data_IF_569228774050
#
_entry.id   IF_569228774050
#
_cell.length_a   1.000
_cell.length_b   1.000
_cell.length_c   1.000
_cell.angle_alpha   90.00
_cell.angle_beta   90.00
_cell.angle_gamma   90.00
#
_symmetry.space_group_name_H-M   'P 1'
#
loop_
_entity.id
_entity.type
_entity.pdbx_description
1 polymer ?
#
# COMPACT_ATOMS: atom_id res chain seq x y z
N UNK A 1 -41.03 17.22 35.16
CA UNK A 1 -40.24 16.23 34.32
C UNK A 1 -39.98 15.67 32.83
N UNK A 2 -41.56 15.98 32.28
CA UNK A 2 -41.01 15.87 31.08
C UNK A 2 -40.35 16.56 30.13
N UNK A 3 -39.69 17.95 30.24
CA UNK A 3 -38.92 18.94 29.91
C UNK A 3 -36.97 17.83 30.13
N UNK A 4 -37.00 17.30 31.42
CA UNK A 4 -35.49 16.74 31.87
C UNK A 4 -35.44 15.18 30.64
N UNK A 5 -36.48 14.67 30.53
CA UNK A 5 -36.55 13.61 29.76
C UNK A 5 -36.49 13.82 28.20
N UNK A 6 -36.81 15.19 27.80
CA UNK A 6 -36.73 15.53 26.43
C UNK A 6 -35.52 15.70 26.03
N UNK A 7 -34.35 16.50 27.38
CA UNK A 7 -33.16 16.58 27.17
C UNK A 7 -32.37 16.02 26.84
N UNK A 8 -32.76 14.39 28.17
CA UNK A 8 -31.60 13.19 27.68
C UNK A 8 -32.21 12.46 26.32
N UNK A 9 -33.34 12.50 25.94
CA UNK A 9 -33.62 11.94 24.38
C UNK A 9 -32.96 12.36 23.29
N UNK A 10 -33.16 13.98 23.37
CA UNK A 10 -31.73 14.64 22.45
C UNK A 10 -30.37 14.45 22.59
N UNK A 11 -30.15 14.36 24.03
CA UNK A 11 -28.92 13.99 24.06
C UNK A 11 -28.29 12.31 23.53
N UNK A 12 -29.26 11.66 23.31
CA UNK A 12 -28.30 10.50 23.65
C UNK A 12 -28.62 10.14 22.02
N UNK A 13 -30.19 11.05 21.29
CA UNK A 13 -30.24 11.00 19.58
C UNK A 13 -28.76 11.63 18.90
N UNK A 14 -27.89 12.52 19.81
CA UNK A 14 -26.89 13.54 19.16
C UNK A 14 -25.86 12.47 19.27
N UNK A 15 -25.56 11.46 20.64
CA UNK A 15 -24.78 10.45 20.64
C UNK A 15 -24.22 9.97 19.79
N UNK A 16 -26.08 9.33 19.35
CA UNK A 16 -25.77 8.09 18.76
C UNK A 16 -25.54 8.46 17.05
N UNK A 17 -26.23 9.49 16.93
CA UNK A 17 -26.22 10.29 15.20
C UNK A 17 -24.32 10.85 15.47
N UNK A 18 -23.51 11.75 16.44
CA UNK A 18 -22.37 11.59 16.46
C UNK A 18 -21.54 10.15 16.31
N UNK A 19 -21.87 9.29 16.70
CA UNK A 19 -20.86 7.85 16.90
C UNK A 19 -21.12 7.12 15.19
N UNK A 20 -22.69 7.60 14.78
CA UNK A 20 -22.92 6.66 13.75
C UNK A 20 -22.03 7.50 12.32
N UNK A 21 -22.06 9.23 12.15
CA UNK A 21 -21.16 9.93 11.58
C UNK A 21 -19.59 9.40 11.66
N UNK A 22 -19.23 9.54 12.51
CA UNK A 22 -17.74 9.16 13.33
C UNK A 22 -17.51 7.51 12.61
N UNK A 23 -18.55 6.39 12.81
CA UNK A 23 -18.30 5.39 11.84
C UNK A 23 -18.22 5.01 10.38
N UNK A 24 -19.29 6.06 9.95
CA UNK A 24 -19.52 6.17 8.61
C UNK A 24 -18.67 7.06 7.69
N UNK A 25 -17.85 8.00 7.93
CA UNK A 25 -16.46 8.42 7.72
C UNK A 25 -15.37 7.95 7.52
N UNK A 26 -15.45 6.51 8.37
CA UNK A 26 -14.10 5.64 8.26
C UNK A 26 -14.54 5.77 6.52
N UNK A 27 -15.25 5.31 6.26
CA UNK A 27 -15.43 4.57 4.84
C UNK A 27 -16.00 5.89 3.66
N UNK A 28 -15.36 6.82 4.01
CA UNK A 28 -15.98 7.93 2.77
C UNK A 28 -14.47 8.08 2.96
N UNK A 29 -14.40 8.23 1.50
CA UNK A 29 -12.63 7.85 0.70
C UNK A 29 -13.02 9.56 -0.08
N UNK A 30 -12.06 10.62 0.25
CA UNK A 30 -11.78 11.61 -0.95
C UNK A 30 -10.32 11.02 -1.61
N UNK A 31 -10.72 11.66 -3.12
CA UNK A 31 -9.51 11.61 -4.16
C UNK A 31 -9.58 12.28 -4.39
N UNK A 32 -8.09 12.74 -5.02
CA UNK A 32 -7.58 14.15 -5.60
C UNK A 32 -6.78 13.55 -6.22
N UNK A 33 -6.64 13.87 -8.21
CA UNK A 33 -6.05 13.86 -8.79
C UNK A 33 -5.17 15.20 -8.90
N UNK A 34 -3.25 14.67 -9.18
CA UNK A 34 -2.71 15.77 -9.04
C UNK A 34 -1.71 15.46 -10.47
N UNK A 35 -1.95 16.78 -11.48
CA UNK A 35 -1.00 16.60 -12.37
C UNK A 35 0.56 16.88 -11.95
N UNK A 36 1.39 16.12 -11.59
CA UNK A 36 2.61 16.66 -11.03
C UNK A 36 3.78 16.69 -12.09
N UNK A 37 4.43 17.85 -12.32
CA UNK A 37 5.46 17.84 -13.44
C UNK A 37 7.02 18.26 -12.49
N UNK A 38 7.64 17.00 -12.80
CA UNK A 38 9.17 17.09 -12.64
C UNK A 38 10.19 18.15 -13.52
N UNK A 39 10.54 19.30 -13.55
CA UNK A 39 11.03 19.84 -14.10
C UNK A 39 12.32 19.77 -14.60
N UNK A 40 12.77 19.19 -13.55
CA UNK A 40 14.64 18.54 -13.77
C UNK A 40 14.41 17.46 -14.58
N UNK A 41 13.82 16.71 -14.60
CA UNK A 41 13.60 15.48 -15.69
C UNK A 41 12.78 16.03 -16.81
N UNK A 42 12.19 16.95 -16.76
CA UNK A 42 11.63 17.40 -17.73
C UNK A 42 10.16 16.46 -17.67
N UNK A 43 8.95 15.53 -17.21
CA UNK A 43 8.75 14.65 -16.70
C UNK A 43 7.44 14.80 -16.18
N UNK A 44 6.46 14.26 -16.82
CA UNK A 44 4.85 13.93 -16.09
C UNK A 44 5.18 13.37 -14.82
N UNK A 45 4.63 13.43 -13.65
CA UNK A 45 4.30 11.86 -12.77
C UNK A 45 3.21 12.41 -12.12
N UNK A 46 2.11 12.03 -12.50
CA UNK A 46 0.35 11.94 -12.26
C UNK A 46 0.38 11.14 -10.70
N UNK A 47 -0.80 11.83 -9.84
CA UNK A 47 -0.22 10.78 -8.56
C UNK A 47 -2.00 10.91 -8.50
N UNK A 48 -2.68 9.99 -7.49
CA UNK A 48 -4.26 9.88 -7.24
C UNK A 48 -3.92 10.05 -5.67
N UNK A 49 -3.99 11.05 -5.04
CA UNK A 49 -4.33 10.75 -3.24
C UNK A 49 -5.89 10.68 -3.49
N UNK A 50 -4.97 9.56 -1.51
CA UNK A 50 -6.88 9.50 -1.01
C UNK A 50 -6.67 8.76 0.21
N UNK A 51 -7.84 9.97 1.00
CA UNK A 51 -7.85 10.39 2.54
C UNK A 51 -9.20 9.75 2.64
N UNK A 52 -9.37 9.01 3.87
CA UNK A 52 -10.34 8.84 4.49
C UNK A 52 -10.92 10.06 5.08
N UNK A 53 -12.57 10.70 5.39
CA UNK A 53 -13.18 12.16 5.82
C UNK A 53 -12.79 11.28 7.41
N UNK A 54 -12.66 10.46 7.95
CA UNK A 54 -12.74 10.44 9.56
C UNK A 54 -11.09 10.86 9.74
N UNK A 55 -10.18 10.18 8.94
CA UNK A 55 -8.71 10.54 9.04
C UNK A 55 -8.25 12.29 9.52
N UNK A 56 -8.72 12.84 7.93
CA UNK A 56 -9.52 14.45 8.04
C UNK A 56 -9.81 14.92 9.43
N UNK A 57 -11.00 14.81 9.51
CA UNK A 57 -11.75 14.95 11.12
C UNK A 57 -10.95 14.98 12.32
N UNK A 58 -10.01 13.76 12.44
CA UNK A 58 -9.38 13.28 13.56
C UNK A 58 -7.94 14.26 13.33
N UNK A 59 -7.96 14.17 12.01
CA UNK A 59 -6.09 15.24 12.07
C UNK A 59 -6.69 16.98 12.51
N UNK A 60 -7.98 17.73 11.90
CA UNK A 60 -8.40 19.00 12.56
C UNK A 60 -8.82 19.42 13.66
N UNK A 61 -9.71 18.22 14.51
CA UNK A 61 -10.20 18.10 15.74
C UNK A 61 -9.39 17.58 16.91
N UNK A 62 -8.37 16.77 16.61
CA UNK A 62 -7.70 16.31 17.18
C UNK A 62 -6.15 16.25 16.86
N UNK A 63 -5.63 16.67 16.13
CA UNK A 63 -4.46 17.16 16.09
C UNK A 63 -3.37 15.29 15.40
N UNK A 64 -4.10 14.18 15.27
CA UNK A 64 -3.77 13.52 15.37
C UNK A 64 -3.58 13.00 13.43
N UNK A 65 -2.28 13.25 13.15
CA UNK A 65 -1.55 13.03 11.68
C UNK A 65 -2.19 11.79 11.22
N UNK A 66 -2.32 11.94 9.52
CA UNK A 66 -2.45 10.39 8.63
C UNK A 66 -1.13 10.21 8.54
N UNK A 67 -0.72 8.60 8.68
CA UNK A 67 0.39 8.10 8.37
C UNK A 67 0.55 8.39 6.40
N UNK A 68 1.73 7.79 6.19
CA UNK A 68 1.55 8.19 4.79
C UNK A 68 1.95 6.86 3.67
N UNK A 69 1.34 6.55 2.98
CA UNK A 69 1.58 5.51 2.35
C UNK A 69 1.97 5.54 0.50
N UNK A 70 2.53 5.14 0.11
CA UNK A 70 2.88 5.43 -1.44
C UNK A 70 2.45 3.91 -1.92
N UNK A 71 1.60 3.86 -3.21
CA UNK A 71 0.85 2.83 -3.79
C UNK A 71 1.60 2.79 -5.17
N UNK A 72 2.28 2.21 -5.52
CA UNK A 72 3.29 1.85 -6.66
C UNK A 72 2.42 0.72 -7.91
N UNK A 73 2.10 1.12 -9.17
CA UNK A 73 1.72 0.14 -9.96
C UNK A 73 2.28 -0.94 -10.77
N UNK A 74 1.34 -1.54 -11.15
CA UNK A 74 2.14 -3.01 -12.03
C UNK A 74 2.37 -2.57 -13.51
N UNK A 75 3.01 -2.92 -14.28
CA UNK A 75 3.34 -2.80 -15.36
C UNK A 75 2.30 -2.89 -16.38
N UNK A 76 1.92 -1.60 -17.46
CA UNK A 76 0.34 -1.70 -17.98
C UNK A 76 -0.34 -1.44 -17.09
N UNK A 77 -0.80 -1.23 -15.89
CA UNK A 77 -2.01 -1.69 -15.02
C UNK A 77 -1.86 0.23 -14.32
N UNK A 78 -3.00 1.37 -14.61
CA UNK A 78 -2.60 2.52 -14.28
C UNK A 78 -2.59 2.68 -12.94
N UNK A 79 -2.10 4.13 -12.20
CA UNK A 79 -1.98 4.15 -10.81
C UNK A 79 -3.03 4.06 -9.72
N UNK A 80 -4.72 4.17 -10.61
CA UNK A 80 -5.76 4.28 -9.72
C UNK A 80 -6.34 2.92 -9.95
N UNK A 81 -5.78 1.76 -10.54
CA UNK A 81 -6.36 1.18 -10.63
C UNK A 81 -6.24 -0.34 -9.54
N UNK A 82 -5.52 0.19 -8.22
CA UNK A 82 -5.81 -0.22 -6.89
C UNK A 82 -6.70 0.39 -6.42
N UNK A 83 -7.76 0.40 -6.53
CA UNK A 83 -8.78 1.46 -5.19
C UNK A 83 -9.05 0.44 -4.43
N UNK A 84 -9.42 -0.50 -3.96
CA UNK A 84 -9.53 -1.38 -3.01
C UNK A 84 -8.46 -1.26 -2.22
N UNK A 85 -7.13 -1.58 -2.67
CA UNK A 85 -6.45 -0.96 -1.92
C UNK A 85 -5.50 0.66 -1.06
N UNK A 86 -6.47 1.46 -1.92
CA UNK A 86 -6.08 2.50 -1.55
C UNK A 86 -7.05 2.91 -0.49
N UNK A 87 -8.59 2.84 -1.00
CA UNK A 87 -9.53 2.34 0.24
C UNK A 87 -8.88 1.63 1.87
N UNK A 88 -8.18 0.13 1.60
CA UNK A 88 -7.77 -0.11 3.12
C UNK A 88 -7.03 0.63 3.85
N UNK A 89 -6.17 1.56 3.02
CA UNK A 89 -5.28 2.00 3.45
C UNK A 89 -5.63 3.39 3.99
N UNK A 90 -6.35 3.86 3.31
CA UNK A 90 -7.17 5.31 3.99
C UNK A 90 -8.10 4.87 4.78
N UNK A 91 -8.88 3.95 5.13
CA UNK A 91 -9.82 3.82 6.12
C UNK A 91 -9.17 3.03 7.28
N UNK A 92 -7.49 3.09 6.73
CA UNK A 92 -6.95 2.47 8.32
C UNK A 92 -5.68 3.82 8.27
N UNK A 93 -6.25 5.27 8.47
CA UNK A 93 -5.89 6.00 8.69
C UNK A 93 -4.65 7.16 7.88
N UNK A 94 -4.58 6.23 6.53
CA UNK A 94 -3.34 6.75 5.55
C UNK A 94 -3.75 8.00 5.16
N UNK A 95 -2.95 8.49 4.86
CA UNK A 95 -2.67 9.76 3.43
C UNK A 95 -1.92 8.60 2.54
N UNK A 96 -2.83 8.56 1.26
CA UNK A 96 -2.31 8.06 0.30
C UNK A 96 -2.03 8.30 -1.13
N UNK A 97 -0.59 8.72 -1.52
CA UNK A 97 -0.18 8.36 -3.33
C UNK A 97 0.16 7.42 -4.10
N UNK A 98 -1.07 7.27 -5.13
CA UNK A 98 -1.00 6.33 -6.02
C UNK A 98 -0.21 7.04 -7.12
N UNK A 99 1.07 6.62 -7.16
CA UNK A 99 2.30 7.15 -8.30
C UNK A 99 1.91 6.69 -9.65
N UNK A 100 2.23 7.37 -10.85
CA UNK A 100 2.15 6.73 -12.09
C UNK A 100 3.78 6.64 -12.77
N UNK A 101 4.03 5.62 -12.31
CA UNK A 101 5.78 5.51 -12.76
C UNK A 101 6.07 5.51 -14.57
N UNK A 102 4.90 4.67 -15.48
CA UNK A 102 5.29 4.62 -16.71
C UNK A 102 4.28 5.29 -17.22
N UNK A 103 5.00 6.28 -18.31
CA UNK A 103 3.92 7.02 -19.41
C UNK A 103 3.98 6.34 -20.81
N UNK A 104 2.96 6.97 -21.63
CA UNK A 104 2.66 6.39 -22.98
C UNK A 104 4.34 7.65 -23.71
N UNK A 105 4.98 6.22 -24.36
CA UNK A 105 5.97 6.63 -24.85
C UNK A 105 7.29 6.01 -23.86
N UNK A 106 7.35 5.77 -22.71
CA UNK A 106 8.19 4.78 -22.14
C UNK A 106 8.78 3.72 -23.13
N UNK A 107 9.87 3.13 -22.75
CA UNK A 107 10.82 1.93 -22.85
C UNK A 107 9.85 0.89 -22.68
N UNK A 108 9.49 -0.43 -23.38
CA UNK A 108 8.94 -1.04 -22.52
C UNK A 108 9.88 -2.01 -21.59
N UNK A 109 9.12 -2.46 -20.76
CA UNK A 109 10.07 -3.33 -19.63
C UNK A 109 11.14 -4.63 -20.17
N UNK A 110 12.19 -4.77 -20.01
CA UNK A 110 13.02 -5.51 -20.77
C UNK A 110 12.78 -6.48 -20.26
N UNK A 111 12.76 -7.48 -21.58
CA UNK A 111 12.87 -9.10 -21.06
C UNK A 111 13.87 -9.92 -21.70
N UNK A 112 15.21 -8.99 -21.99
CA UNK A 112 16.37 -9.44 -21.90
C UNK A 112 17.84 -9.59 -21.21
N UNK A 113 18.48 -10.84 -21.29
CA UNK A 113 19.61 -10.78 -20.02
C UNK A 113 18.99 -11.24 -18.63
N UNK A 114 19.71 -11.20 -17.69
CA UNK A 114 18.89 -10.69 -16.07
C UNK A 114 18.30 -9.63 -16.15
N UNK A 115 16.50 -10.55 -15.99
CA UNK A 115 15.43 -9.17 -15.90
C UNK A 115 16.13 -8.01 -14.76
N UNK A 116 16.47 -8.65 -13.57
CA UNK A 116 17.06 -7.22 -12.62
C UNK A 116 17.83 -6.29 -13.43
N UNK A 117 18.88 -6.88 -13.57
CA UNK A 117 19.84 -5.71 -14.37
C UNK A 117 19.64 -5.00 -15.40
N UNK A 118 18.76 -5.44 -16.28
CA UNK A 118 17.29 -5.09 -17.54
C UNK A 118 16.46 -4.30 -17.38
N UNK A 119 16.28 -4.20 -15.93
CA UNK A 119 14.82 -3.54 -15.77
C UNK A 119 15.63 -2.16 -14.61
N UNK A 120 16.82 -2.25 -14.09
CA UNK A 120 17.75 -1.57 -13.49
C UNK A 120 17.22 -0.16 -13.81
N UNK A 121 17.16 0.65 -15.07
CA UNK A 121 16.81 2.17 -15.24
C UNK A 121 15.16 2.67 -15.27
N UNK A 122 14.27 0.85 -14.89
CA UNK A 122 13.03 1.57 -14.43
C UNK A 122 12.74 1.36 -13.33
N UNK A 123 13.63 0.92 -12.49
CA UNK A 123 13.53 1.16 -10.90
C UNK A 123 14.17 1.91 -10.67
N UNK A 124 15.35 2.60 -10.80
CA UNK A 124 15.82 4.23 -10.72
C UNK A 124 15.10 5.25 -11.20
N UNK A 125 14.30 4.90 -11.99
CA UNK A 125 13.41 6.05 -12.64
C UNK A 125 11.97 6.03 -11.63
N UNK A 126 11.61 4.71 -11.11
CA UNK A 126 10.48 4.43 -10.05
C UNK A 126 11.05 5.05 -9.00
N UNK A 127 12.18 5.09 -8.21
CA UNK A 127 12.45 5.63 -7.05
C UNK A 127 12.57 7.28 -6.95
N UNK A 128 13.28 7.68 -8.50
CA UNK A 128 13.12 9.36 -8.50
C UNK A 128 11.48 9.60 -8.84
N UNK A 129 11.19 8.79 -9.06
CA UNK A 129 9.55 9.37 -9.13
C UNK A 129 8.84 9.66 -7.39
N UNK A 130 9.36 8.77 -7.06
CA UNK A 130 9.27 8.61 -5.53
C UNK A 130 9.82 9.54 -4.85
N UNK A 131 11.13 9.72 -4.85
CA UNK A 131 11.54 11.48 -4.45
C UNK A 131 10.50 12.54 -4.50
N UNK A 132 10.80 12.34 -6.10
CA UNK A 132 9.74 13.80 -6.23
C UNK A 132 8.57 13.72 -5.89
N UNK A 133 7.48 13.00 -5.40
CA UNK A 133 6.07 12.81 -4.88
C UNK A 133 6.11 13.38 -3.65
N UNK A 134 7.17 12.37 -2.78
CA UNK A 134 7.45 12.80 -1.45
C UNK A 134 7.76 13.91 -0.89
N UNK A 135 8.68 14.84 -2.07
CA UNK A 135 8.91 16.40 -1.96
C UNK A 135 8.01 17.83 -2.39
N UNK A 136 6.54 16.54 -3.29
CA UNK A 136 5.90 17.43 -3.46
C UNK A 136 4.80 17.87 -2.03
N UNK A 137 4.72 16.66 -1.65
CA UNK A 137 4.16 15.85 -0.73
C UNK A 137 4.41 16.72 0.60
N UNK A 138 5.45 16.67 1.17
CA UNK A 138 6.11 17.55 1.95
C UNK A 138 6.07 19.29 1.95
N UNK A 139 5.71 19.36 0.81
CA UNK A 139 5.34 21.52 0.62
C UNK A 139 3.87 21.41 0.70
N UNK A 140 2.70 20.09 0.37
CA UNK A 140 1.19 20.60 0.88
C UNK A 140 1.09 19.56 1.99
N UNK A 141 1.79 18.85 2.74
CA UNK A 141 1.18 18.11 4.06
C UNK A 141 2.85 18.51 4.28
N UNK A 142 3.25 19.66 5.32
CA UNK A 142 4.48 19.52 5.97
C UNK A 142 4.55 18.83 7.47
N UNK A 143 3.49 18.82 7.89
CA UNK A 143 3.76 18.60 9.29
C UNK A 143 3.48 16.85 9.51
N UNK A 144 3.10 15.88 8.40
CA UNK A 144 3.19 14.22 7.72
C UNK A 144 4.41 13.65 8.24
N UNK A 145 4.60 12.34 8.91
CA UNK A 145 5.68 11.71 9.18
C UNK A 145 6.35 10.68 7.25
N UNK A 146 7.34 11.60 6.75
CA UNK A 146 7.81 10.87 5.93
C UNK A 146 9.10 9.89 6.02
N UNK A 147 9.46 9.87 7.58
CA UNK A 147 10.78 9.15 7.63
C UNK A 147 9.83 7.54 8.22
N UNK A 148 8.24 7.13 7.78
CA UNK A 148 8.02 5.95 8.52
C UNK A 148 6.42 5.53 7.68
N UNK A 149 7.53 5.87 5.96
CA UNK A 149 6.78 5.40 5.02
C UNK A 149 5.96 3.91 5.10
N UNK A 150 5.16 3.71 4.36
CA UNK A 150 4.64 2.37 3.92
C UNK A 150 4.14 2.35 2.15
N UNK A 151 5.57 1.45 2.04
CA UNK A 151 5.49 1.19 0.41
C UNK A 151 4.26 0.03 0.09
N UNK A 152 3.27 0.32 -1.08
CA UNK A 152 2.34 -0.46 -1.55
C UNK A 152 2.37 -0.91 -3.33
N UNK A 153 3.25 -2.63 -3.98
CA UNK A 153 3.46 -2.66 -4.91
C UNK A 153 2.59 -4.45 -5.09
N UNK A 154 2.31 -3.44 -6.55
CA UNK A 154 2.31 -4.70 -7.51
C UNK A 154 3.08 -4.87 -8.46
N UNK A 155 3.59 -6.27 -8.62
CA UNK A 155 4.34 -6.80 -10.11
C UNK A 155 5.82 -5.88 -10.05
N UNK A 156 5.81 -5.25 -10.97
CA UNK A 156 7.03 -3.92 -11.35
C UNK A 156 6.96 -3.39 -10.32
N UNK A 157 5.47 -2.59 -9.66
CA UNK A 157 5.70 -1.36 -8.66
C UNK A 157 5.96 -1.81 -7.06
N UNK A 158 6.02 -3.47 -6.88
CA UNK A 158 6.62 -4.46 -5.95
C UNK A 158 8.07 -4.33 -6.06
N UNK A 159 8.10 -4.49 -6.98
CA UNK A 159 10.21 -4.45 -7.20
C UNK A 159 10.78 -3.12 -6.80
N UNK A 160 9.65 -1.99 -7.71
CA UNK A 160 10.13 -0.47 -7.47
C UNK A 160 10.27 -0.01 -5.82
N UNK A 161 9.15 -0.91 -5.07
CA UNK A 161 8.54 -0.68 -3.61
C UNK A 161 10.13 -1.12 -2.90
N UNK A 162 10.52 -2.32 -2.84
CA UNK A 162 11.58 -3.33 -2.50
C UNK A 162 12.90 -2.74 -3.15
N UNK A 163 13.22 -2.05 -4.37
CA UNK A 163 14.41 -1.22 -4.74
C UNK A 163 14.35 0.16 -3.96
N UNK A 164 13.30 0.70 -3.92
CA UNK A 164 13.78 2.13 -3.04
C UNK A 164 13.76 1.94 -1.97
N UNK A 165 13.32 1.26 -0.68
CA UNK A 165 13.31 0.72 1.02
C UNK A 165 14.87 -0.05 0.73
N UNK A 166 15.46 -0.67 -0.30
CA UNK A 166 16.74 -1.42 0.07
C UNK A 166 17.77 -0.19 -0.01
N UNK A 167 17.29 0.83 -1.01
CA UNK A 167 18.58 2.00 -0.58
C UNK A 167 18.62 2.76 0.41
N UNK A 168 16.55 3.00 0.61
CA UNK A 168 16.61 4.33 1.98
C UNK A 168 15.68 3.40 2.83
N UNK A 169 16.34 2.58 3.70
CA UNK A 169 15.78 1.94 4.45
C UNK A 169 15.46 2.34 6.14
N UNK A 170 16.05 3.09 6.49
CA UNK A 170 15.76 4.50 7.14
C UNK A 170 14.11 5.37 6.67
N UNK A 171 13.70 5.26 5.49
CA UNK A 171 12.28 5.89 4.93
C UNK A 171 11.23 4.87 5.17
N UNK A 172 11.29 4.04 5.27
CA UNK A 172 10.43 2.85 5.08
C UNK A 172 10.18 1.77 6.54
N UNK A 173 9.14 1.52 6.46
CA UNK A 173 8.59 0.69 8.14
C UNK A 173 7.98 0.11 7.47
N UNK A 174 7.13 -0.11 6.61
CA UNK A 174 5.86 -1.21 5.84
C UNK A 174 6.73 -1.40 4.70
N UNK A 175 6.64 -2.53 4.05
CA UNK A 175 6.84 -3.30 2.63
C UNK A 175 5.15 -4.15 2.18
N UNK A 176 4.50 -3.87 1.59
CA UNK A 176 3.30 -4.84 0.76
C UNK A 176 3.70 -5.19 -0.40
N UNK A 177 3.92 -6.08 -0.63
CA UNK A 177 3.56 -6.27 -2.05
C UNK A 177 3.12 -7.43 -2.82
N UNK A 178 2.62 -7.28 -3.89
CA UNK A 178 1.35 -8.16 -4.59
C UNK A 178 2.31 -8.64 -5.88
N UNK A 179 2.69 -9.81 -5.51
CA UNK A 179 3.83 -10.71 -5.91
C UNK A 179 4.51 -10.05 -6.67
N UNK A 180 5.80 -8.94 -6.57
CA UNK A 180 7.13 -8.86 -6.95
C UNK A 180 8.03 -10.03 -7.66
N UNK A 181 8.95 -9.71 -8.41
CA UNK A 181 8.93 -10.88 -9.21
C UNK A 181 11.15 -10.68 -8.92
N UNK A 182 11.36 -9.59 -9.35
CA UNK A 182 12.40 -9.65 -9.93
C UNK A 182 13.67 -8.97 -8.60
N UNK A 183 13.19 -7.72 -7.74
CA UNK A 183 13.80 -7.60 -6.76
C UNK A 183 13.75 -8.20 -5.25
N UNK A 184 15.15 -8.83 -4.55
CA UNK A 184 14.99 -9.67 -3.67
C UNK A 184 14.37 -8.74 -2.25
N UNK A 185 13.88 -9.71 -1.48
CA UNK A 185 13.46 -9.25 -0.41
C UNK A 185 14.28 -8.52 0.71
N UNK A 186 13.97 -7.66 1.41
CA UNK A 186 15.41 -7.03 2.31
C UNK A 186 15.26 -8.07 3.43
N UNK A 187 16.07 -8.37 3.91
CA UNK A 187 15.97 -9.61 5.03
C UNK A 187 16.78 -8.54 6.37
N UNK A 188 16.90 -7.41 6.19
CA UNK A 188 17.81 -6.28 7.14
C UNK A 188 16.58 -6.41 8.51
N UNK A 189 15.42 -6.76 8.50
CA UNK A 189 14.23 -7.21 9.29
C UNK A 189 13.85 -5.21 10.36
N UNK A 190 14.53 -4.25 9.13
CA UNK A 190 14.09 -2.80 9.73
C UNK A 190 12.85 -2.70 8.88
N UNK A 191 12.15 -2.77 8.05
CA UNK A 191 10.57 -2.92 7.69
C UNK A 191 10.24 -3.91 7.89
N UNK A 192 8.86 -4.11 8.07
CA UNK A 192 7.70 -5.61 8.09
C UNK A 192 7.05 -5.51 6.39
N UNK A 193 7.66 -6.33 5.99
CA UNK A 193 7.09 -7.12 5.00
C UNK A 193 6.29 -7.94 5.20
N UNK A 194 5.02 -7.84 4.39
CA UNK A 194 4.14 -8.15 3.73
C UNK A 194 3.85 -9.05 2.12
N UNK A 195 4.07 -10.20 2.05
CA UNK A 195 4.05 -10.16 0.15
C UNK A 195 2.61 -11.51 -0.49
N UNK A 196 2.06 -11.14 -1.11
CA UNK A 196 1.49 -11.95 -1.82
C UNK A 196 1.80 -12.52 -3.11
N UNK A 197 1.48 -14.12 -2.90
CA UNK A 197 2.41 -14.89 -3.77
C UNK A 197 1.24 -15.04 -5.11
N UNK A 198 1.30 -15.50 -6.41
CA UNK A 198 0.41 -15.87 -7.82
C UNK A 198 1.02 -17.27 -7.82
N UNK A 199 0.01 -17.49 -8.03
CA UNK A 199 0.00 -18.98 -8.56
C UNK A 199 0.69 -19.81 -9.88
N UNK A 200 0.41 -18.66 -10.72
CA UNK A 200 0.86 -18.56 -11.94
C UNK A 200 2.28 -18.03 -12.43
N UNK A 201 2.66 -17.06 -11.98
CA UNK A 201 4.35 -16.61 -12.33
C UNK A 201 4.78 -16.50 -10.98
N UNK A 202 6.43 -17.32 -11.80
CA UNK A 202 7.56 -16.82 -10.86
C UNK A 202 8.46 -16.47 -10.51
N UNK A 203 9.04 -15.86 -9.30
CA UNK A 203 10.26 -15.29 -9.21
C UNK A 203 11.56 -15.59 -9.52
N UNK A 204 12.18 -14.87 -10.10
CA UNK A 204 13.56 -14.74 -10.49
C UNK A 204 14.39 -15.52 -9.10
N UNK A 205 15.14 -16.41 -9.49
CA UNK A 205 15.75 -17.58 -8.30
C UNK A 205 16.35 -16.23 -7.29
N UNK A 206 16.16 -16.61 -5.99
CA UNK A 206 17.07 -15.63 -4.52
C UNK A 206 15.96 -14.76 -4.44
N UNK A 207 14.67 -14.12 -5.41
CA UNK A 207 14.03 -12.67 -4.87
C UNK A 207 13.14 -13.06 -3.76
N UNK A 208 12.68 -14.68 -3.42
CA UNK A 208 11.93 -14.72 -2.58
C UNK A 208 12.49 -15.84 -1.56
N UNK A 209 12.83 -15.40 0.09
CA UNK A 209 13.74 -16.19 0.68
C UNK A 209 12.58 -17.65 0.88
N UNK A 210 13.17 -18.54 1.76
CA UNK A 210 12.40 -19.54 1.99
C UNK A 210 11.88 -19.66 3.38
N UNK A 211 10.92 -20.12 3.60
CA UNK A 211 10.03 -19.96 5.02
C UNK A 211 11.03 -19.49 6.01
N UNK A 212 12.04 -20.38 6.52
CA UNK A 212 13.11 -19.81 7.81
C UNK A 212 13.75 -19.12 8.08
N UNK A 213 14.22 -18.17 6.66
CA UNK A 213 15.11 -17.03 6.21
C UNK A 213 13.31 -16.34 6.49
N UNK A 214 12.19 -16.07 6.29
CA UNK A 214 11.22 -15.10 6.05
C UNK A 214 10.86 -15.47 7.74
N UNK A 215 10.28 -16.24 8.38
CA UNK A 215 10.59 -16.48 9.75
C UNK A 215 11.51 -15.38 10.95
N UNK A 216 12.73 -15.61 10.25
CA UNK A 216 14.00 -14.96 11.25
C UNK A 216 13.29 -13.63 10.53
N UNK A 217 13.53 -12.95 9.43
CA UNK A 217 13.32 -11.40 8.70
C UNK A 217 12.17 -10.86 8.98
N UNK A 218 11.05 -11.61 9.98
CA UNK A 218 9.61 -11.16 10.43
C UNK A 218 8.69 -10.65 8.75
N UNK A 219 9.05 -11.73 8.06
CA UNK A 219 8.51 -11.31 6.41
C UNK A 219 6.97 -12.03 6.50
N UNK A 220 5.90 -11.69 6.63
CA UNK A 220 4.76 -12.24 6.22
C UNK A 220 4.64 -12.72 4.65
N UNK A 221 4.58 -14.43 4.67
CA UNK A 221 4.70 -14.33 3.00
C UNK A 221 3.19 -15.24 3.04
N UNK A 222 2.49 -14.98 2.11
CA UNK A 222 0.89 -15.62 1.63
C UNK A 222 1.01 -15.88 0.67
N UNK A 223 0.56 -17.52 0.12
CA UNK A 223 0.90 -17.93 -0.71
C UNK A 223 -0.52 -18.33 -1.14
N UNK A 224 -0.91 -17.86 -2.38
CA UNK A 224 -2.36 -17.49 -3.17
C UNK A 224 -2.46 -19.04 -4.09
N UNK A 225 -3.77 -18.65 -4.60
CA UNK A 225 -4.36 -19.10 -5.73
C UNK A 225 -4.53 -18.54 -6.98
N UNK A 226 -4.47 -17.37 -6.28
CA UNK A 226 -4.54 -16.22 -7.19
C UNK A 226 -3.66 -15.99 -8.75
N UNK A 227 -4.18 -15.32 -9.50
CA UNK A 227 -3.51 -15.06 -10.91
C UNK A 227 -2.60 -13.71 -10.63
N UNK A 228 -1.47 -13.32 -10.65
CA UNK A 228 -0.83 -12.17 -11.33
C UNK A 228 -1.36 -11.25 -11.28
N UNK A 229 -2.33 -11.31 -12.57
CA UNK A 229 -3.40 -9.94 -12.85
C UNK A 229 -4.65 -9.85 -12.36
N UNK A 230 -4.80 -10.67 -11.26
CA UNK A 230 -6.18 -10.83 -10.75
C UNK A 230 -5.73 -9.50 -9.61
N UNK A 231 -4.51 -9.21 -9.02
CA UNK A 231 -4.28 -8.58 -7.88
C UNK A 231 -4.02 -6.94 -7.97
N UNK A 232 -5.16 -6.67 -9.03
CA UNK A 232 -5.76 -5.28 -9.42
C UNK A 232 -6.98 -5.09 -9.44
N UNK A 233 -7.54 -3.90 -9.64
CA UNK A 233 -9.16 -3.54 -9.69
C UNK A 233 -9.73 -4.67 -10.90
N UNK A 234 -8.97 -4.91 -11.77
CA UNK A 234 -9.13 -5.67 -12.77
C UNK A 234 -9.56 -7.40 -11.99
N UNK A 235 -9.27 -7.73 -11.16
CA UNK A 235 -9.16 -9.10 -10.46
C UNK A 235 -10.53 -9.24 -10.16
N UNK A 236 -10.83 -10.45 -10.04
CA UNK A 236 -12.46 -10.83 -9.01
C UNK A 236 -12.69 -10.19 -7.82
N UNK A 237 -13.91 -9.84 -7.68
CA UNK A 237 -14.22 -9.78 -5.94
C UNK A 237 -13.40 -10.49 -4.96
N UNK A 238 -13.69 -11.42 -5.18
CA UNK A 238 -13.12 -12.35 -3.80
C UNK A 238 -12.09 -12.39 -3.71
N UNK A 239 -10.85 -12.05 -4.81
CA UNK A 239 -9.35 -12.09 -4.35
C UNK A 239 -9.62 -10.67 -3.80
N UNK A 240 -9.62 -9.37 -4.07
CA UNK A 240 -9.74 -7.91 -3.70
C UNK A 240 -10.13 -8.58 -2.15
N UNK A 241 -11.32 -9.37 -1.69
CA UNK A 241 -11.55 -8.97 -0.60
C UNK A 241 -10.63 -9.81 0.13
N UNK A 242 -10.01 -11.24 -0.09
CA UNK A 242 -8.78 -11.84 0.27
C UNK A 242 -7.52 -11.08 0.59
N UNK A 243 -7.40 -10.45 -0.27
CA UNK A 243 -6.11 -9.07 0.08
C UNK A 243 -6.45 -7.70 1.29
N UNK A 244 -8.29 -7.69 0.90
CA UNK A 244 -8.09 -6.11 1.61
C UNK A 244 -8.40 -7.37 3.52
N UNK A 245 -8.89 -8.33 3.76
CA UNK A 245 -8.39 -9.20 4.99
C UNK A 245 -7.26 -9.39 5.29
N UNK A 246 -6.26 -9.84 4.73
CA UNK A 246 -4.91 -9.74 5.01
C UNK A 246 -4.31 -8.39 5.39
N UNK A 247 -4.39 -7.62 4.45
CA UNK A 247 -3.38 -5.96 4.60
C UNK A 247 -4.37 -5.31 5.40
N UNK A 248 -5.92 -5.65 5.78
CA UNK A 248 -6.20 -4.53 7.03
C UNK A 248 -5.40 -5.23 8.44
N UNK A 249 -5.32 -6.66 8.55
CA UNK A 249 -4.93 -7.15 9.40
C UNK A 249 -3.43 -6.57 9.80
N UNK A 250 -2.20 -6.76 8.45
CA UNK A 250 -1.22 -6.43 8.43
C UNK A 250 -0.77 -4.93 9.09
N UNK A 251 -2.27 -4.24 8.58
CA UNK A 251 -2.01 -2.33 8.59
C UNK A 251 -2.17 -2.65 10.33
N UNK A 252 -2.97 -2.76 10.94
CA UNK A 252 -3.45 -2.78 12.56
C UNK A 252 -2.44 -3.19 13.13
N UNK A 253 -1.23 -4.01 13.06
CA UNK A 253 0.13 -4.48 13.69
C UNK A 253 0.96 -3.67 13.89
N UNK A 254 1.16 -3.03 14.86
CA UNK A 254 2.63 -2.06 15.11
C UNK A 254 4.32 -2.88 15.35
N UNK A 255 3.49 -3.91 15.76
CA UNK A 255 5.01 -4.85 15.87
C UNK A 255 4.88 -6.09 14.94
N UNK A 256 5.83 -6.51 14.44
CA UNK A 256 6.30 -8.40 14.09
C UNK A 256 5.34 -9.06 15.09
N UNK A 257 5.16 -10.37 14.60
CA UNK A 257 4.74 -11.31 15.95
C UNK A 257 5.42 -12.04 16.62
N UNK A 258 5.06 -11.70 17.59
CA UNK A 258 6.24 -11.92 19.40
C UNK A 258 6.29 -13.91 18.73
N UNK A 259 5.59 -14.26 18.02
CA UNK A 259 6.02 -15.76 17.62
C UNK A 259 6.11 -16.11 16.36
N UNK A 260 7.53 -16.95 15.86
CA UNK A 260 7.82 -16.96 14.56
C UNK A 260 7.05 -18.54 14.41
N UNK A 261 6.31 -19.23 15.24
CA UNK A 261 5.47 -20.22 15.20
C UNK A 261 3.90 -19.69 14.30
N UNK A 262 3.62 -18.60 14.42
CA UNK A 262 2.31 -18.38 14.18
C UNK A 262 2.47 -17.61 12.61
N UNK A 263 3.41 -18.14 12.01
CA UNK A 263 3.05 -17.63 10.01
C UNK A 263 2.10 -18.19 9.95
N UNK A 264 0.58 -17.74 9.60
CA UNK A 264 -0.43 -18.04 9.29
C UNK A 264 0.16 -18.74 7.94
N UNK A 265 0.30 -19.21 7.45
CA UNK A 265 0.01 -20.27 5.89
C UNK A 265 -1.44 -20.06 5.67
N UNK A 266 -1.61 -19.25 5.11
CA UNK A 266 -3.15 -18.63 4.91
C UNK A 266 -3.57 -19.11 3.35
N UNK A 267 -3.45 -20.40 3.50
CA UNK A 267 -3.60 -21.56 2.11
C UNK A 267 -5.08 -21.17 1.70
N UNK A 268 -5.58 -20.36 0.82
CA UNK A 268 -6.48 -19.84 -0.31
C UNK A 268 -6.91 -21.21 -0.98
N UNK A 269 -6.72 -22.56 -0.76
CA UNK A 269 -7.40 -23.32 -1.63
C UNK A 269 -8.72 -23.07 -1.32
N UNK A 270 -9.45 -22.65 -3.07
CA UNK A 270 -10.53 -23.01 -3.35
C UNK A 270 -11.28 -24.14 -2.74
N UNK A 271 -12.24 -23.72 -1.56
CA UNK A 271 -13.37 -24.66 -1.52
C UNK A 271 -14.36 -25.17 -2.78
N UNK A 272 -13.90 -25.95 -3.45
CA UNK A 272 -14.69 -26.23 -4.56
C UNK A 272 -16.04 -26.56 -3.94
N UNK A 273 -16.91 -25.81 -5.24
CA UNK A 273 -18.41 -25.98 -5.20
C UNK A 273 -19.07 -27.20 -4.62
#
# INVERSE_FOLDING_TARGET
>A
MKRKVLLSLLGVAAVIGAGGYAFASKFDVHREQLALHDALRNRDVPVEISISRRAELKEKLLGIKPRVALLNHGNTVDHTEYSFIANVLATQGYLVASIQHDLKGDAPLSQQGFPFVGRLPVYERGAQNIFFVIDEMKKRFPELDYTKLTMVGHSNGGDISMFFAGNNPELVSKIVTLDNLRVPFLMSGKSRILSFRSRDWKPDPGVVPNDDMCAHAGIELVRTDFQHTDMSDRGPDKVKESIKAVLSRFLAEDKPPKNPDQHVLVNFSAASP
#
